data_IF_263292794641
#
_entry.id   IF_263292794641
#
_cell.length_a   1.000
_cell.length_b   1.000
_cell.length_c   1.000
_cell.angle_alpha   90.00
_cell.angle_beta   90.00
_cell.angle_gamma   90.00
#
_symmetry.space_group_name_H-M   'P 1'
#
loop_
_entity.id
_entity.type
_entity.pdbx_description
1 polymer ?
#
# COMPACT_ATOMS: atom_id res chain seq x y z
N UNK A 1 4.28 -2.97 -15.40
CA UNK A 1 3.25 -3.17 -16.28
C UNK A 1 2.01 -2.11 -15.26
N UNK A 2 1.81 -2.34 -14.11
CA UNK A 2 0.98 -1.56 -12.99
C UNK A 2 1.07 -0.04 -13.08
N UNK A 3 2.85 0.49 -13.27
CA UNK A 3 2.63 2.03 -13.38
C UNK A 3 1.80 2.73 -14.46
N UNK A 4 2.24 1.80 -15.77
CA UNK A 4 1.81 2.58 -16.83
C UNK A 4 0.40 1.93 -17.39
N UNK A 5 -0.30 0.94 -16.91
CA UNK A 5 -1.66 0.70 -16.57
C UNK A 5 -2.32 1.95 -15.65
N UNK A 6 -1.88 2.39 -14.84
CA UNK A 6 -2.60 3.34 -14.05
C UNK A 6 -2.54 4.95 -14.30
N UNK A 7 -1.16 4.81 -15.69
CA UNK A 7 -1.27 6.09 -16.51
C UNK A 7 -2.22 6.17 -17.69
N UNK A 8 -2.07 4.82 -18.15
CA UNK A 8 -2.92 4.79 -19.33
C UNK A 8 -4.76 5.27 -18.97
N UNK A 9 -5.07 4.53 -17.80
CA UNK A 9 -6.49 4.26 -16.92
C UNK A 9 -6.81 6.23 -16.75
N UNK A 10 -5.72 6.58 -15.67
CA UNK A 10 -5.79 8.48 -16.22
C UNK A 10 -5.94 9.00 -17.34
N UNK A 11 -5.46 8.74 -18.64
CA UNK A 11 -5.44 9.50 -19.65
C UNK A 11 -6.79 9.16 -20.46
N UNK A 12 -7.31 7.70 -20.44
CA UNK A 12 -8.63 7.03 -20.95
C UNK A 12 -9.66 8.04 -20.69
N UNK A 13 -9.25 8.00 -18.88
CA UNK A 13 -10.50 8.39 -18.44
C UNK A 13 -10.78 9.62 -17.69
N UNK A 14 -9.44 10.54 -18.43
CA UNK A 14 -9.48 12.10 -18.33
C UNK A 14 -9.35 12.39 -16.80
N UNK A 15 -8.52 11.36 -15.96
CA UNK A 15 -8.60 11.56 -14.73
C UNK A 15 -7.96 13.01 -14.29
N UNK A 16 -8.26 14.12 -13.96
CA UNK A 16 -7.18 15.20 -13.12
C UNK A 16 -6.69 14.96 -11.95
N UNK A 17 -5.40 15.10 -11.75
CA UNK A 17 -4.75 14.91 -10.65
C UNK A 17 -4.82 15.92 -9.87
N UNK A 18 -5.01 15.49 -8.53
CA UNK A 18 -5.39 16.93 -7.21
C UNK A 18 -3.90 17.82 -7.58
N UNK A 19 -4.78 18.70 -6.90
CA UNK A 19 -3.73 20.52 -7.13
C UNK A 19 -2.29 19.87 -6.43
N UNK A 20 -0.88 20.04 -6.86
CA UNK A 20 0.20 19.98 -6.11
C UNK A 20 0.32 20.46 -4.56
N UNK A 21 1.39 19.68 -4.21
CA UNK A 21 1.38 20.20 -2.60
C UNK A 21 2.96 20.78 -2.41
N UNK A 22 3.30 21.95 -2.45
CA UNK A 22 4.21 22.72 -2.71
C UNK A 22 4.55 22.86 -0.38
N UNK A 23 4.32 21.99 0.35
CA UNK A 23 4.56 21.89 0.93
C UNK A 23 5.65 20.57 2.05
N UNK A 24 6.35 20.74 3.12
CA UNK A 24 7.04 19.61 3.48
C UNK A 24 5.76 18.88 3.93
N UNK A 25 5.47 17.66 3.32
CA UNK A 25 3.94 16.85 3.82
C UNK A 25 4.26 16.13 5.05
N UNK A 26 5.65 15.73 5.71
CA UNK A 26 6.29 14.95 6.94
C UNK A 26 6.71 16.22 7.89
N UNK A 27 5.84 17.57 7.59
CA UNK A 27 5.72 18.75 8.93
C UNK A 27 4.25 18.60 9.50
N UNK A 28 3.43 18.16 8.21
CA UNK A 28 1.89 18.77 8.33
C UNK A 28 1.39 17.86 9.63
N UNK A 29 0.41 18.38 9.91
CA UNK A 29 -0.25 17.22 11.37
C UNK A 29 -1.72 16.69 10.22
N UNK A 30 -1.89 16.07 11.51
CA UNK A 30 -3.28 15.30 10.53
C UNK A 30 -4.37 15.80 10.16
N UNK A 31 -4.73 16.91 10.43
CA UNK A 31 -5.67 17.58 10.01
C UNK A 31 -5.62 18.58 8.83
N UNK A 32 -3.95 19.11 8.52
CA UNK A 32 -3.57 19.69 7.95
C UNK A 32 -3.62 18.73 6.57
N UNK A 33 -3.09 16.99 6.54
CA UNK A 33 -2.86 16.40 5.49
C UNK A 33 -4.52 15.91 5.06
N UNK A 34 -5.36 15.86 5.90
CA UNK A 34 -6.91 15.83 6.16
C UNK A 34 -7.56 16.90 4.71
N UNK A 35 -6.90 18.02 5.34
CA UNK A 35 -7.47 19.40 4.46
C UNK A 35 -7.36 19.59 2.89
N UNK A 36 -6.02 18.77 3.08
CA UNK A 36 -5.51 18.62 1.51
C UNK A 36 -6.21 17.29 0.82
N UNK A 37 -6.64 16.45 1.15
CA UNK A 37 -7.06 14.81 0.64
C UNK A 37 -5.69 14.30 0.57
N UNK A 38 -4.66 14.53 1.29
CA UNK A 38 -3.60 13.12 1.40
C UNK A 38 -3.76 12.65 1.87
N UNK A 39 -3.70 11.24 1.29
CA UNK A 39 -4.32 9.68 1.58
C UNK A 39 -2.68 8.96 2.08
N UNK A 40 -2.32 8.56 2.99
CA UNK A 40 -1.24 7.47 3.36
C UNK A 40 -1.34 6.53 2.57
N UNK A 41 -0.23 5.57 1.87
CA UNK A 41 -0.15 4.93 1.75
C UNK A 41 -0.38 3.59 3.11
N UNK A 42 -0.82 2.68 2.44
CA UNK A 42 -0.65 1.38 3.46
C UNK A 42 0.53 1.20 4.23
N UNK A 43 0.77 1.06 5.38
CA UNK A 43 1.52 0.81 6.30
C UNK A 43 2.84 -0.43 6.27
N UNK A 44 1.78 -1.03 5.65
CA UNK A 44 2.63 -2.67 5.74
C UNK A 44 2.49 -3.53 4.47
N UNK A 45 2.71 -4.64 4.23
CA UNK A 45 2.60 -5.59 3.01
C UNK A 45 1.16 -5.91 2.97
N UNK A 46 0.45 -6.08 3.94
CA UNK A 46 -0.94 -6.72 4.50
C UNK A 46 -1.70 -6.24 4.46
N UNK A 47 -1.42 -4.80 4.33
CA UNK A 47 -2.54 -3.53 3.92
C UNK A 47 -2.30 -3.11 2.66
N UNK A 48 -1.28 -3.25 2.30
CA UNK A 48 -1.02 -3.30 0.48
C UNK A 48 -1.64 -4.11 -0.38
N UNK A 49 -1.75 -5.33 -0.23
CA UNK A 49 -2.16 -6.08 -0.74
C UNK A 49 -4.25 -6.43 -0.40
N UNK A 50 -4.15 -6.24 0.40
CA UNK A 50 -6.14 -5.28 0.96
C UNK A 50 -6.28 -4.12 0.14
N UNK A 51 -5.34 -3.65 -0.58
CA UNK A 51 -5.82 -2.83 -1.44
C UNK A 51 -6.19 -3.14 -2.62
N UNK A 52 -4.70 -3.54 -3.08
CA UNK A 52 -4.97 -4.44 -4.53
C UNK A 52 -6.15 -5.82 -4.60
N UNK A 53 -5.84 -6.38 -3.72
CA UNK A 53 -7.18 -6.60 -4.00
C UNK A 53 -9.10 -6.36 -4.30
N UNK A 54 -9.02 -5.02 -3.83
CA UNK A 54 -9.92 -4.31 -4.39
C UNK A 54 -10.01 -3.39 -5.84
N UNK A 55 -8.73 -3.76 -6.65
CA UNK A 55 -8.30 -3.08 -7.43
C UNK A 55 -8.62 -3.58 -8.92
N UNK A 56 -9.82 -3.11 -9.41
CA UNK A 56 -10.62 -3.61 -10.63
C UNK A 56 -9.25 -3.59 -11.71
N UNK A 57 -8.84 -2.51 -12.12
CA UNK A 57 -8.02 -1.53 -12.96
C UNK A 57 -6.71 -3.00 -13.22
N UNK A 58 -6.24 -3.24 -11.07
CA UNK A 58 -5.00 -4.08 -11.16
C UNK A 58 -5.58 -5.47 -11.38
N UNK A 59 -6.59 -6.28 -11.40
CA UNK A 59 -7.19 -7.36 -11.70
C UNK A 59 -6.94 -7.68 -13.26
N UNK A 60 -7.45 -6.53 -14.01
CA UNK A 60 -7.86 -6.19 -15.61
C UNK A 60 -6.19 -6.30 -15.85
N UNK A 61 -4.96 -5.36 -15.71
CA UNK A 61 -3.88 -5.09 -15.99
C UNK A 61 -3.14 -6.73 -15.56
N UNK A 62 -3.24 -7.66 -14.60
CA UNK A 62 -2.29 -8.65 -14.09
C UNK A 62 -2.96 -9.42 -14.78
N UNK A 63 -4.25 -9.55 -14.95
CA UNK A 63 -5.19 -11.01 -15.72
C UNK A 63 -5.30 -12.23 -14.02
N UNK A 64 -6.02 -12.71 -14.76
CA UNK A 64 -7.12 -13.43 -13.39
C UNK A 64 -6.05 -14.43 -12.47
N UNK A 65 -5.14 -15.01 -13.57
CA UNK A 65 -4.42 -16.19 -12.88
C UNK A 65 -3.02 -15.15 -12.30
N UNK A 66 -2.88 -14.69 -13.08
CA UNK A 66 -1.24 -13.70 -12.21
C UNK A 66 -1.97 -13.22 -10.80
N UNK A 67 -2.64 -12.44 -10.98
CA UNK A 67 -3.34 -11.61 -9.77
C UNK A 67 -3.66 -12.52 -8.60
N UNK A 68 -4.34 -13.60 -8.87
CA UNK A 68 -4.73 -14.04 -7.47
C UNK A 68 -3.35 -15.21 -7.12
N UNK A 69 -2.81 -15.73 -8.24
CA UNK A 69 -0.94 -16.58 -7.75
C UNK A 69 -0.14 -15.10 -6.85
N UNK A 70 -0.14 -14.27 -7.34
CA UNK A 70 0.34 -13.00 -6.29
C UNK A 70 0.11 -12.84 -5.61
N UNK A 71 -1.55 -12.69 -4.99
CA UNK A 71 -1.55 -12.36 -3.57
C UNK A 71 -1.69 -13.80 -2.96
N UNK A 72 -1.58 -14.89 -3.33
CA UNK A 72 -1.37 -15.88 -2.96
C UNK A 72 -0.67 -15.99 -2.28
N UNK A 73 0.61 -15.44 -3.09
CA UNK A 73 2.29 -15.62 -3.11
C UNK A 73 2.56 -14.86 -1.68
N UNK A 74 2.03 -13.38 -1.80
CA UNK A 74 2.73 -12.54 -0.66
C UNK A 74 1.50 -12.32 0.46
N UNK A 75 0.39 -13.25 0.61
CA UNK A 75 -0.21 -13.53 1.47
C UNK A 75 0.17 -14.54 2.60
N UNK A 76 1.14 -15.94 2.26
CA UNK A 76 1.57 -16.03 2.28
C UNK A 76 3.16 -15.51 3.09
N UNK A 77 3.88 -15.29 2.23
CA UNK A 77 4.96 -14.62 2.38
C UNK A 77 4.78 -13.43 4.04
N UNK A 78 3.61 -12.45 4.08
CA UNK A 78 3.17 -11.72 5.28
C UNK A 78 2.71 -12.72 6.16
N UNK A 79 2.00 -13.58 6.31
CA UNK A 79 1.85 -14.13 7.26
C UNK A 79 2.99 -15.11 7.92
N UNK A 80 3.98 -15.08 6.74
CA UNK A 80 5.54 -16.27 7.29
C UNK A 80 6.04 -14.99 8.14
N UNK A 81 5.96 -13.66 7.92
CA UNK A 81 6.78 -12.54 8.61
C UNK A 81 5.99 -12.09 9.75
N UNK A 82 5.29 -11.93 9.87
CA UNK A 82 4.18 -11.09 11.20
C UNK A 82 3.73 -12.93 11.95
N UNK A 83 4.12 -13.71 11.67
CA UNK A 83 4.05 -14.53 12.72
C UNK A 83 5.88 -14.80 13.87
N UNK A 84 6.53 -13.97 13.34
CA UNK A 84 8.23 -14.34 13.67
C UNK A 84 8.06 -13.43 14.80
N UNK A 85 8.73 -14.07 16.16
CA UNK A 85 9.02 -13.06 17.13
C UNK A 85 10.45 -12.19 16.94
N UNK A 86 10.14 -11.21 16.69
CA UNK A 86 11.34 -10.45 16.55
C UNK A 86 12.93 -9.89 17.50
N UNK A 87 14.33 -10.21 17.55
CA UNK A 87 14.89 -9.69 18.32
C UNK A 87 14.65 -8.63 19.22
N UNK A 88 14.36 -7.31 18.10
CA UNK A 88 13.49 -6.23 18.85
C UNK A 88 12.61 -6.15 20.48
N UNK A 89 11.32 -7.61 19.74
CA UNK A 89 10.71 -7.59 20.75
C UNK A 89 10.93 -8.57 22.13
N UNK A 90 12.34 -9.22 21.83
CA UNK A 90 12.69 -10.07 22.71
C UNK A 90 13.57 -9.06 23.95
N UNK A 91 14.61 -8.49 22.82
CA UNK A 91 15.04 -7.43 23.68
C UNK A 91 14.03 -6.25 24.39
N UNK A 92 12.89 -5.37 23.79
CA UNK A 92 11.89 -4.60 24.51
C UNK A 92 11.20 -5.73 25.83
N UNK A 93 10.64 -6.62 25.60
CA UNK A 93 10.04 -6.94 25.88
C UNK A 93 10.56 -8.40 27.55
N UNK A 94 11.74 -8.46 27.19
CA UNK A 94 12.43 -9.84 27.88
C UNK A 94 13.53 -9.15 28.41
N UNK A 95 14.35 -7.95 27.98
CA UNK A 95 15.63 -7.60 28.38
C UNK A 95 15.74 -7.09 29.77
N UNK A 96 14.42 -6.97 30.72
CA UNK A 96 14.00 -6.18 31.88
C UNK A 96 13.80 -7.72 32.65
N UNK A 97 13.67 -8.94 32.72
CA UNK A 97 13.33 -10.18 33.32
C UNK A 97 14.84 -10.66 34.00
#
# INVERSE_FOLDING_TARGET
>A
TAMLAAGLDGIQNSIEPPPAIERNIYKMTVREKRKHRIRELPGDLGLALDELEKSELMHATLGEHLFEKFLEAKRAEWLEYSAVVHPWELERYLANI
#
